data_IF_270946129998
#
_entry.id   IF_270946129998
#
_cell.length_a   1.000
_cell.length_b   1.000
_cell.length_c   1.000
_cell.angle_alpha   90.00
_cell.angle_beta   90.00
_cell.angle_gamma   90.00
#
_symmetry.space_group_name_H-M   'P 1'
#
loop_
_entity.id
_entity.type
_entity.pdbx_description
1 polymer ?
#
# COMPACT_ATOMS: atom_id res chain seq x y z
N UNK A 1 -4.92 13.39 -11.68
CA UNK A 1 -6.04 13.56 -10.66
C UNK A 1 -7.22 14.37 -10.88
N UNK A 2 -7.38 15.35 -11.92
CA UNK A 2 -8.92 15.89 -12.72
C UNK A 2 -10.22 14.83 -12.30
N UNK A 3 -10.29 13.56 -12.68
CA UNK A 3 -11.28 12.50 -12.81
C UNK A 3 -11.10 11.92 -11.80
N UNK A 4 -10.24 11.62 -11.14
CA UNK A 4 -10.02 10.78 -9.31
C UNK A 4 -11.04 12.38 -8.49
N UNK A 5 -10.92 13.30 -8.89
CA UNK A 5 -10.90 14.42 -8.21
C UNK A 5 -12.79 14.37 -8.07
N UNK A 6 -13.20 14.66 -9.36
CA UNK A 6 -14.68 14.96 -9.76
C UNK A 6 -15.33 13.79 -9.36
N UNK A 7 -14.62 12.54 -9.18
CA UNK A 7 -15.39 10.62 -9.19
C UNK A 7 -16.02 11.33 -7.21
N UNK A 8 -14.91 11.28 -6.60
CA UNK A 8 -14.39 12.13 -5.17
C UNK A 8 -15.60 13.15 -4.81
N UNK A 9 -15.91 13.77 -5.84
CA UNK A 9 -17.15 15.25 -5.25
C UNK A 9 -18.57 14.56 -5.48
N UNK A 10 -18.46 13.45 -6.66
CA UNK A 10 -19.74 12.65 -6.39
C UNK A 10 -20.25 12.24 -5.19
N UNK A 11 -19.19 10.89 -5.26
CA UNK A 11 -19.22 9.59 -3.77
C UNK A 11 -18.32 10.06 -3.48
N UNK A 12 -17.61 10.81 -2.19
CA UNK A 12 -16.71 11.34 -1.24
C UNK A 12 -16.24 9.17 -0.89
N UNK A 13 -16.67 8.73 -1.02
CA UNK A 13 -16.62 6.99 -0.64
C UNK A 13 -16.50 5.95 -1.47
N UNK A 14 -16.32 6.64 -2.57
CA UNK A 14 -15.54 5.85 -3.99
C UNK A 14 -13.93 5.35 -3.38
N UNK A 15 -14.64 3.88 -2.99
CA UNK A 15 -13.24 3.17 -2.65
C UNK A 15 -11.70 3.69 -3.95
N UNK A 16 -12.58 2.66 -4.93
CA UNK A 16 -11.40 2.77 -6.34
C UNK A 16 -11.06 4.29 -6.32
N UNK A 17 -11.68 5.22 -6.12
CA UNK A 17 -11.28 6.65 -6.40
C UNK A 17 -10.36 6.92 -5.34
N UNK A 18 -10.65 6.50 -3.81
CA UNK A 18 -9.92 7.48 -2.50
C UNK A 18 -8.33 5.95 -3.26
N UNK A 19 -8.13 4.64 -3.83
CA UNK A 19 -6.82 4.27 -3.82
C UNK A 19 -6.48 4.23 -4.90
N UNK A 20 -6.95 4.99 -5.97
CA UNK A 20 -6.26 5.15 -7.39
C UNK A 20 -5.63 7.01 -6.52
N UNK A 21 -6.19 7.64 -5.73
CA UNK A 21 -5.63 8.82 -5.67
C UNK A 21 -4.52 8.80 -4.57
N UNK A 22 -4.45 7.71 -3.91
CA UNK A 22 -3.27 7.04 -3.05
C UNK A 22 -2.50 7.00 -3.85
N UNK A 23 -2.38 5.67 -4.86
CA UNK A 23 -1.34 5.14 -5.91
C UNK A 23 -0.89 6.41 -6.42
N UNK A 24 -1.70 7.77 -7.07
CA UNK A 24 -1.05 8.54 -7.51
C UNK A 24 -0.05 9.48 -6.75
N UNK A 25 -0.41 9.94 -5.58
CA UNK A 25 0.19 10.67 -4.71
C UNK A 25 1.59 9.51 -4.44
N UNK A 26 1.25 8.28 -4.44
CA UNK A 26 2.70 7.50 -4.66
C UNK A 26 3.65 7.62 -5.33
N UNK A 27 3.18 7.44 -6.52
CA UNK A 27 4.11 7.33 -7.63
C UNK A 27 4.15 9.10 -7.83
N UNK A 28 4.08 9.78 -7.13
CA UNK A 28 4.76 11.04 -7.57
C UNK A 28 5.77 11.63 -6.12
N UNK A 29 6.10 10.50 -5.19
CA UNK A 29 6.81 10.49 -4.05
C UNK A 29 6.31 11.42 -2.92
N UNK A 30 5.10 11.50 -2.99
CA UNK A 30 4.28 12.11 -1.69
C UNK A 30 3.44 10.83 -0.61
N UNK A 31 4.73 10.49 0.13
CA UNK A 31 4.22 9.30 0.45
C UNK A 31 3.89 9.64 2.20
N UNK A 32 3.42 10.61 2.50
CA UNK A 32 2.72 10.80 3.63
C UNK A 32 1.31 11.38 3.57
N UNK A 33 0.92 11.95 1.95
CA UNK A 33 -0.26 12.16 1.63
C UNK A 33 -0.69 10.96 1.01
N UNK A 34 -0.19 9.77 0.17
CA UNK A 34 -0.36 8.67 -0.22
C UNK A 34 -1.05 7.73 0.96
N UNK A 35 -0.38 7.78 1.72
CA UNK A 35 -0.94 7.22 3.18
C UNK A 35 -1.93 6.96 4.06
N UNK A 36 -2.00 8.93 3.90
CA UNK A 36 -3.51 9.20 3.99
C UNK A 36 -4.99 8.77 3.43
N UNK A 37 -4.73 8.88 2.22
CA UNK A 37 -5.02 8.26 0.88
C UNK A 37 -5.57 6.66 1.19
N UNK A 38 -4.97 6.22 1.15
CA UNK A 38 -5.02 4.99 1.43
C UNK A 38 -5.82 4.40 2.60
N UNK A 39 -5.64 4.99 3.69
CA UNK A 39 -6.57 4.96 5.18
C UNK A 39 -7.88 6.00 5.21
N UNK A 40 -7.64 6.63 4.06
CA UNK A 40 -9.38 6.90 4.37
C UNK A 40 -9.89 5.90 3.29
N UNK A 41 -9.03 5.32 2.06
CA UNK A 41 -9.59 3.72 1.44
C UNK A 41 -10.06 2.32 1.90
N UNK A 42 -9.38 2.19 3.69
CA UNK A 42 -9.39 1.50 4.42
C UNK A 42 -10.28 1.72 5.10
N UNK A 43 -11.11 2.72 5.31
CA UNK A 43 -11.97 3.64 6.29
C UNK A 43 -13.27 2.99 5.77
N UNK A 44 -12.98 2.62 3.88
CA UNK A 44 -14.61 2.41 3.27
C UNK A 44 -14.99 0.75 3.31
N UNK A 45 -13.48 0.45 2.57
CA UNK A 45 -13.37 -1.40 2.76
C UNK A 45 -12.11 -1.80 2.96
N UNK A 46 -12.23 -3.00 2.76
CA UNK A 46 -10.84 -3.79 3.13
C UNK A 46 -10.11 -4.20 1.44
N UNK A 47 -9.33 -3.36 1.62
CA UNK A 47 -9.08 -3.23 0.42
C UNK A 47 -7.05 -3.64 0.36
N UNK A 48 -7.21 -4.74 -0.66
CA UNK A 48 -5.42 -5.71 -0.37
C UNK A 48 -4.74 -4.64 -0.85
N UNK A 49 -5.07 -4.09 -2.05
CA UNK A 49 -3.78 -2.95 -2.50
C UNK A 49 -3.33 -2.15 -2.05
N UNK A 50 -4.30 -1.22 -1.01
CA UNK A 50 -4.20 -0.19 -0.04
C UNK A 50 -3.26 -0.95 1.03
N UNK A 51 -3.54 -1.91 1.31
CA UNK A 51 -2.48 -2.47 2.05
C UNK A 51 -1.54 -2.40 1.99
N UNK A 52 -1.06 -3.39 0.80
CA UNK A 52 0.32 -3.39 -0.37
C UNK A 52 0.99 -2.15 -0.76
N UNK A 53 0.07 -1.09 -1.09
CA UNK A 53 0.73 0.68 -0.75
C UNK A 53 0.98 0.99 -0.06
N UNK A 54 0.61 0.31 1.36
CA UNK A 54 0.97 0.76 2.89
C UNK A 54 2.21 0.65 2.99
N UNK A 55 2.82 -0.88 2.61
CA UNK A 55 3.80 -1.84 2.72
C UNK A 55 4.82 -1.41 1.93
N UNK A 56 4.66 -0.91 0.81
CA UNK A 56 5.68 -0.57 -0.33
C UNK A 56 6.31 0.66 -0.05
N UNK A 57 5.13 1.90 0.84
CA UNK A 57 5.68 2.96 0.88
C UNK A 57 6.64 2.77 2.25
N UNK A 58 6.31 2.19 2.97
CA UNK A 58 6.99 1.64 4.14
C UNK A 58 8.33 1.42 4.00
N UNK A 59 8.42 0.01 2.96
CA UNK A 59 9.54 -0.38 2.43
C UNK A 59 10.67 0.23 1.77
N UNK A 60 10.51 1.12 0.56
CA UNK A 60 11.03 1.93 -0.22
C UNK A 60 11.81 3.09 1.56
N UNK A 61 11.12 3.33 2.42
CA UNK A 61 11.56 4.13 3.64
C UNK A 61 12.50 3.21 4.77
N UNK A 62 12.34 2.40 4.38
CA UNK A 62 13.11 1.22 5.08
C UNK A 62 12.81 0.21 6.45
N UNK A 63 11.40 1.14 6.80
CA UNK A 63 10.44 0.64 8.06
C UNK A 63 10.04 -0.68 7.82
N UNK A 64 11.04 -1.28 8.22
CA UNK A 64 10.70 -2.87 8.71
C UNK A 64 9.44 -3.34 9.04
N UNK A 65 9.28 -2.27 10.33
CA UNK A 65 7.98 -3.31 11.44
C UNK A 65 7.08 -2.23 10.53
N UNK A 66 6.78 -1.35 9.95
CA UNK A 66 5.51 -1.47 9.53
C UNK A 66 5.17 -2.08 8.28
N UNK A 67 6.07 -2.38 7.63
CA UNK A 67 5.96 -2.80 5.91
C UNK A 67 5.61 -4.28 6.56
N UNK A 68 5.73 -5.05 7.44
CA UNK A 68 5.91 -6.02 7.99
C UNK A 68 4.52 -6.51 8.66
N UNK A 69 4.23 -4.98 8.67
CA UNK A 69 2.36 -4.67 9.05
C UNK A 69 1.99 -4.65 8.49
N UNK A 70 1.93 -4.27 7.25
CA UNK A 70 1.08 -4.24 6.30
C UNK A 70 0.83 -5.08 5.22
N UNK A 71 2.04 -5.46 5.00
CA UNK A 71 2.60 -6.60 3.68
C UNK A 71 1.63 -8.12 4.38
N UNK A 72 2.37 -8.11 6.13
CA UNK A 72 1.13 -9.54 6.35
C UNK A 72 0.06 -9.60 6.11
N UNK A 73 -0.80 -8.38 6.53
CA UNK A 73 -2.74 -8.53 6.14
C UNK A 73 -2.82 -8.34 4.40
N UNK A 74 -2.10 -7.76 3.93
CA UNK A 74 -2.16 -8.32 2.15
C UNK A 74 -2.15 -9.73 1.58
N UNK A 75 -0.86 -9.97 2.27
CA UNK A 75 -0.59 -11.73 2.06
C UNK A 75 -2.06 -12.75 2.68
N UNK A 76 -2.21 -12.69 3.74
CA UNK A 76 -3.58 -13.01 4.52
C UNK A 76 -4.51 -13.11 3.66
N UNK A 77 -4.86 -11.93 3.03
CA UNK A 77 -6.04 -11.77 1.84
C UNK A 77 -6.31 -12.33 0.70
N UNK A 78 -4.86 -12.23 -0.29
CA UNK A 78 -4.28 -13.23 -0.97
C UNK A 78 -2.97 -13.42 -1.24
N UNK A 79 -2.47 -14.34 -1.00
CA UNK A 79 -1.27 -15.23 -1.08
C UNK A 79 -0.37 -14.77 -2.04
N UNK A 80 -0.95 -14.21 -3.32
CA UNK A 80 0.02 -14.11 -4.88
C UNK A 80 0.49 -12.94 -4.02
N UNK A 81 0.38 -12.31 -3.56
CA UNK A 81 1.04 -10.90 -2.98
C UNK A 81 2.50 -11.21 -2.47
N UNK A 82 2.54 -12.13 -1.68
CA UNK A 82 3.52 -13.18 -0.76
C UNK A 82 4.76 -13.39 -2.54
N UNK A 83 4.38 -13.55 -3.84
CA UNK A 83 5.02 -13.99 -4.65
C UNK A 83 6.05 -12.52 -5.51
N UNK A 84 5.03 -11.77 -5.35
CA UNK A 84 4.92 -10.15 -6.22
C UNK A 84 5.81 -9.66 -4.63
N UNK A 85 5.75 -9.65 -3.78
CA UNK A 85 6.66 -9.13 -2.85
C UNK A 85 8.54 -9.50 -2.49
N UNK A 86 8.43 -10.94 -3.08
CA UNK A 86 9.62 -11.50 -3.10
C UNK A 86 10.29 -10.72 -3.98
N UNK A 87 10.02 -10.34 -5.21
CA UNK A 87 10.57 -9.73 -6.39
C UNK A 87 10.54 -8.32 -6.51
N UNK A 88 9.33 -7.36 -5.75
CA UNK A 88 9.35 -6.21 -6.14
C UNK A 88 10.39 -5.33 -4.82
N UNK A 89 10.36 -4.30 -5.88
CA UNK A 89 12.04 -3.53 -5.59
C UNK A 89 11.83 -2.30 -4.60
N UNK A 90 10.57 -1.96 -4.16
CA UNK A 90 10.02 -1.31 -2.97
C UNK A 90 10.22 -1.76 -1.78
N UNK A 91 10.87 -3.02 -1.37
CA UNK A 91 11.41 -4.07 -0.60
C UNK A 91 12.66 -4.29 -0.24
N UNK A 92 13.24 -3.16 -1.29
CA UNK A 92 14.83 -3.53 -1.07
C UNK A 92 15.75 -3.34 0.15
N UNK A 93 15.04 -1.91 0.58
CA UNK A 93 15.79 -1.52 1.67
C UNK A 93 15.32 -2.22 2.78
N UNK A 94 14.30 -3.41 2.91
CA UNK A 94 14.00 -4.21 4.07
C UNK A 94 14.38 -5.52 3.83
N UNK A 95 14.28 -6.37 2.38
CA UNK A 95 14.63 -7.62 2.19
C UNK A 95 15.51 -8.09 3.17
N UNK A 96 16.81 -7.61 3.92
CA UNK A 96 17.67 -8.07 4.46
C UNK A 96 17.53 -8.62 6.26
N UNK A 97 16.32 -8.03 6.30
CA UNK A 97 15.59 -7.87 7.77
C UNK A 97 15.13 -9.71 7.72
N UNK A 98 15.50 -9.89 9.13
CA UNK A 98 14.96 -11.48 9.53
C UNK A 98 13.53 -11.36 9.78
N UNK A 99 12.68 -10.33 9.50
CA UNK A 99 11.33 -10.34 9.90
C UNK A 99 10.60 -10.40 8.81
N UNK A 100 11.12 -9.85 7.86
CA UNK A 100 10.55 -9.22 6.00
C UNK A 100 10.98 -10.88 5.55
N UNK A 101 12.35 -11.33 5.56
CA UNK A 101 12.39 -13.00 5.09
C UNK A 101 11.32 -14.10 5.67
N UNK A 102 11.19 -14.05 6.95
CA UNK A 102 10.22 -14.79 7.81
C UNK A 102 8.70 -14.30 7.00
N UNK A 103 8.41 -13.88 6.75
CA UNK A 103 6.88 -13.32 6.11
C UNK A 103 6.90 -13.64 4.95
N UNK A 104 8.23 -13.71 3.71
CA UNK A 104 8.27 -14.03 2.32
C UNK A 104 8.97 -15.10 2.45
N UNK A 105 9.08 -15.76 3.25
CA UNK A 105 9.39 -17.24 3.00
C UNK A 105 8.24 -18.42 2.29
#
# INVERSE_FOLDING_TARGET
MKNINKALEISPNYGYALFNKALTYELYDKYDEALKWYDKNLEVENYIWSYYGKASIYGRKGDVKNTVKYLKIAIEMDKVVKEEARVERDFDNVRQSKEFQELIK
#
